data_IF_065869945931
#
_entry.id   IF_065869945931
#
_cell.length_a   1.000
_cell.length_b   1.000
_cell.length_c   1.000
_cell.angle_alpha   90.00
_cell.angle_beta   90.00
_cell.angle_gamma   90.00
#
_symmetry.space_group_name_H-M   'P 1'
#
loop_
_entity.id
_entity.type
_entity.pdbx_description
1 polymer ?
#
# COMPACT_ATOMS: atom_id res chain seq x y z
N UNK A 1 21.92 39.16 8.08
CA UNK A 1 23.61 38.35 8.06
C UNK A 1 23.44 37.13 7.17
N UNK A 2 24.51 36.92 6.16
CA UNK A 2 24.62 36.31 5.33
C UNK A 2 25.69 35.10 5.86
N UNK A 3 25.16 34.24 5.34
CA UNK A 3 26.24 32.94 6.22
C UNK A 3 27.73 32.64 5.50
N UNK A 4 27.67 33.11 4.08
CA UNK A 4 28.55 33.38 3.57
C UNK A 4 30.10 34.08 4.00
N UNK A 5 30.85 33.24 4.67
CA UNK A 5 32.69 34.80 5.24
C UNK A 5 32.59 35.67 4.13
N UNK A 6 32.69 37.02 4.62
CA UNK A 6 33.61 37.73 3.63
C UNK A 6 35.01 37.42 3.16
N UNK A 7 35.65 36.55 3.70
CA UNK A 7 36.86 35.39 3.95
C UNK A 7 36.93 35.22 2.46
N UNK A 8 36.30 34.56 1.95
CA UNK A 8 35.78 33.74 0.95
C UNK A 8 36.06 34.23 -0.24
N UNK A 9 34.96 35.30 -0.31
CA UNK A 9 35.13 36.06 -1.22
C UNK A 9 36.34 37.07 -1.56
N UNK A 10 36.81 37.53 -0.38
CA UNK A 10 37.99 37.93 -0.68
C UNK A 10 39.42 37.23 -1.39
N UNK A 11 38.82 35.96 -0.67
CA UNK A 11 40.25 35.09 -1.34
C UNK A 11 39.99 34.54 -2.65
N UNK A 12 38.62 34.82 -2.78
CA UNK A 12 38.39 34.56 -4.51
C UNK A 12 38.63 35.13 -5.50
N UNK A 13 38.21 36.59 -4.68
CA UNK A 13 39.08 37.95 -5.80
C UNK A 13 40.37 37.49 -5.58
N UNK A 14 41.33 37.53 -4.57
CA UNK A 14 42.42 37.17 -4.76
C UNK A 14 43.41 36.11 -5.96
N UNK A 15 42.70 35.35 -6.06
CA UNK A 15 42.76 33.88 -7.00
C UNK A 15 42.10 34.42 -8.39
N UNK A 16 41.66 35.66 -8.97
CA UNK A 16 41.19 36.05 -10.29
C UNK A 16 42.23 37.47 -10.44
N UNK A 17 43.31 37.60 -9.29
CA UNK A 17 44.20 38.49 -9.55
C UNK A 17 43.98 40.22 -8.96
N UNK A 18 43.05 40.00 -8.36
CA UNK A 18 42.74 41.12 -7.22
C UNK A 18 42.92 41.01 -5.66
N UNK A 19 44.40 42.28 -5.41
CA UNK A 19 44.96 41.78 -4.31
C UNK A 19 44.47 42.61 -3.26
N UNK A 20 43.19 43.87 -3.30
CA UNK A 20 42.29 44.22 -2.24
C UNK A 20 40.87 44.51 -3.04
N UNK A 21 40.20 43.78 -2.38
CA UNK A 21 38.72 44.23 -2.43
C UNK A 21 38.41 44.90 -1.41
N UNK A 22 37.31 45.80 -1.90
CA UNK A 22 36.94 46.82 -0.70
C UNK A 22 35.95 46.13 -0.07
N UNK A 23 36.21 46.50 1.47
CA UNK A 23 35.52 45.92 2.72
C UNK A 23 33.71 45.61 2.57
N UNK A 24 33.73 46.91 2.01
CA UNK A 24 32.04 47.35 1.43
C UNK A 24 31.67 46.38 0.30
N UNK A 25 32.29 46.35 -0.94
CA UNK A 25 32.26 45.60 -1.62
C UNK A 25 31.61 43.72 -1.17
N UNK A 26 32.50 43.28 -0.50
CA UNK A 26 32.84 41.61 -0.06
C UNK A 26 31.21 41.86 0.69
N UNK A 27 30.95 42.36 1.71
CA UNK A 27 29.85 42.97 2.40
C UNK A 27 28.52 42.93 1.67
N UNK A 28 28.68 43.59 0.41
CA UNK A 28 27.23 44.10 -0.59
C UNK A 28 26.95 42.45 -1.41
N UNK A 29 28.42 41.80 -1.74
CA UNK A 29 28.71 40.41 -2.87
C UNK A 29 27.86 39.31 -1.87
N UNK A 30 28.53 39.09 -0.60
CA UNK A 30 27.69 38.05 0.07
C UNK A 30 26.40 37.62 -0.03
N UNK A 31 25.22 38.85 0.55
CA UNK A 31 24.33 37.89 0.47
C UNK A 31 23.86 38.22 -0.88
N UNK A 32 23.89 38.16 -2.47
CA UNK A 32 23.41 38.06 -3.51
C UNK A 32 24.14 36.68 -3.82
N UNK A 33 25.20 36.54 -3.64
CA UNK A 33 25.77 34.85 -3.66
C UNK A 33 24.94 33.81 -2.71
N UNK A 34 24.66 34.25 -1.94
CA UNK A 34 23.63 33.28 -0.59
C UNK A 34 22.34 33.43 -1.65
N UNK A 35 21.56 34.45 -1.86
CA UNK A 35 20.44 34.95 -2.80
C UNK A 35 20.16 34.00 -4.24
N UNK A 36 21.17 33.84 -4.85
CA UNK A 36 21.42 32.93 -6.01
C UNK A 36 22.02 31.32 -5.94
N UNK A 37 22.39 31.16 -4.59
CA UNK A 37 22.71 29.51 -4.45
C UNK A 37 21.20 28.82 -3.55
N UNK A 38 20.46 29.44 -3.29
CA UNK A 38 18.93 29.51 -2.13
C UNK A 38 18.26 29.58 -3.67
N UNK A 39 18.16 30.17 -4.59
CA UNK A 39 17.54 29.96 -5.98
C UNK A 39 17.62 28.67 -6.52
N UNK A 40 18.83 28.40 -6.98
CA UNK A 40 19.55 26.84 -7.47
C UNK A 40 18.86 26.09 -6.78
N UNK A 41 19.28 25.99 -5.34
CA UNK A 41 18.38 24.92 -4.16
C UNK A 41 17.21 24.76 -4.30
N UNK A 42 16.15 25.38 -4.51
CA UNK A 42 14.78 25.94 -4.14
C UNK A 42 14.21 24.86 -5.58
N UNK A 43 15.17 24.92 -6.31
CA UNK A 43 14.93 24.06 -7.74
C UNK A 43 15.31 23.00 -8.30
N UNK A 44 16.40 22.63 -7.40
CA UNK A 44 16.80 21.24 -7.57
C UNK A 44 15.70 20.57 -6.56
N UNK A 45 15.34 21.26 -5.74
CA UNK A 45 14.58 20.58 -4.68
C UNK A 45 13.12 20.30 -4.99
N UNK A 46 12.52 21.03 -6.40
CA UNK A 46 11.37 20.55 -6.92
C UNK A 46 11.88 19.34 -7.93
N UNK A 47 12.66 19.48 -8.63
CA UNK A 47 13.18 18.64 -9.49
C UNK A 47 13.53 17.05 -8.75
N UNK A 48 13.80 17.11 -7.39
CA UNK A 48 14.12 16.12 -6.08
C UNK A 48 12.47 15.54 -6.39
N UNK A 49 11.37 16.12 -5.53
CA UNK A 49 10.39 15.79 -5.68
C UNK A 49 9.40 15.52 -7.00
N UNK A 50 9.28 16.33 -8.19
CA UNK A 50 9.01 15.65 -9.14
C UNK A 50 9.81 14.23 -9.49
N UNK A 51 11.12 13.85 -9.38
CA UNK A 51 11.62 12.44 -9.24
C UNK A 51 11.04 11.75 -7.99
N UNK A 52 9.83 11.78 -7.06
CA UNK A 52 9.13 11.14 -6.11
C UNK A 52 10.66 10.83 -5.13
N UNK A 53 12.00 11.44 -5.05
CA UNK A 53 12.99 10.77 -4.07
C UNK A 53 13.28 11.87 -2.76
N UNK A 54 13.27 11.99 -1.98
CA UNK A 54 13.93 12.25 -0.58
C UNK A 54 14.90 13.02 -0.72
N UNK A 55 15.90 12.50 -0.93
CA UNK A 55 17.44 12.99 -1.03
C UNK A 55 17.86 13.58 -2.06
N UNK A 56 18.34 14.56 -2.41
CA UNK A 56 18.91 15.34 -3.36
C UNK A 56 20.15 14.84 -3.80
N UNK A 57 20.31 14.85 -5.70
CA UNK A 57 21.43 14.02 -6.05
C UNK A 57 22.36 15.63 -6.56
N UNK A 58 23.10 15.29 -7.03
CA UNK A 58 24.23 16.15 -8.55
C UNK A 58 22.81 16.14 -9.83
N UNK A 59 22.73 15.11 -10.05
CA UNK A 59 21.22 15.25 -10.92
C UNK A 59 20.62 16.06 -11.31
N UNK A 60 19.89 16.23 -9.44
CA UNK A 60 19.10 17.16 -9.75
C UNK A 60 19.46 18.90 -10.00
N UNK A 61 20.64 18.75 -9.41
CA UNK A 61 21.56 20.38 -9.71
C UNK A 61 21.63 20.89 -10.56
N UNK A 62 22.18 19.75 -11.43
CA UNK A 62 22.60 19.47 -12.98
C UNK A 62 21.06 20.07 -14.07
N UNK A 63 19.84 19.89 -13.37
CA UNK A 63 19.26 20.18 -14.16
C UNK A 63 18.09 21.25 -13.76
N UNK A 64 18.31 21.07 -12.50
CA UNK A 64 18.41 23.25 -12.29
C UNK A 64 19.05 24.09 -12.84
N UNK A 65 20.27 23.85 -12.80
CA UNK A 65 21.31 24.47 -13.93
C UNK A 65 20.51 24.89 -15.10
N UNK A 66 20.51 23.74 -15.73
CA UNK A 66 20.14 23.64 -17.27
C UNK A 66 18.80 24.63 -17.27
N UNK A 67 17.78 24.42 -16.09
CA UNK A 67 16.47 25.55 -15.84
C UNK A 67 16.65 26.89 -16.20
N UNK A 68 17.87 27.32 -15.44
CA UNK A 68 18.16 28.72 -15.15
C UNK A 68 19.15 29.15 -16.19
N UNK A 69 19.99 28.39 -17.80
CA UNK A 69 20.62 28.84 -18.54
C UNK A 69 22.27 29.26 -17.90
N UNK A 70 22.33 28.35 -16.38
CA UNK A 70 23.80 28.73 -16.45
C UNK A 70 24.53 27.37 -16.31
N UNK A 71 25.57 27.56 -16.66
CA UNK A 71 26.50 26.60 -17.21
C UNK A 71 26.50 25.68 -16.46
N UNK A 72 26.79 24.35 -16.90
CA UNK A 72 26.85 22.85 -15.93
C UNK A 72 27.85 22.87 -15.52
N UNK A 73 27.96 21.79 -14.43
CA UNK A 73 29.08 21.59 -13.69
C UNK A 73 29.78 20.46 -13.34
N UNK A 74 30.94 20.10 -14.35
CA UNK A 74 31.44 18.57 -14.56
C UNK A 74 32.07 17.88 -13.80
N UNK A 75 32.38 17.18 -13.41
CA UNK A 75 33.05 16.08 -12.59
C UNK A 75 31.91 15.75 -11.28
N UNK A 76 31.01 15.88 -11.11
CA UNK A 76 30.44 15.11 -10.02
C UNK A 76 29.09 13.98 -10.38
N UNK A 77 29.64 13.17 -11.16
CA UNK A 77 29.29 11.99 -11.48
C UNK A 77 29.14 10.61 -10.88
N UNK A 78 30.53 10.72 -10.97
CA UNK A 78 31.01 10.07 -9.72
C UNK A 78 30.83 9.40 -8.12
N UNK A 79 30.08 8.42 -8.06
CA UNK A 79 29.88 8.03 -6.76
C UNK A 79 30.55 7.48 -5.89
N UNK A 80 31.19 8.29 -5.90
CA UNK A 80 32.37 7.94 -4.68
C UNK A 80 32.30 9.83 -3.71
N UNK A 81 32.72 9.60 -2.67
CA UNK A 81 32.02 10.85 -2.01
C UNK A 81 33.97 11.73 -1.80
N UNK A 82 33.66 12.76 -1.95
CA UNK A 82 34.78 13.72 -2.09
C UNK A 82 35.29 13.57 -0.86
N UNK A 83 36.39 13.93 -0.61
CA UNK A 83 37.30 13.61 0.47
C UNK A 83 38.00 14.96 1.13
N UNK A 84 37.65 15.91 1.83
CA UNK A 84 38.17 17.06 1.87
C UNK A 84 39.54 17.02 2.74
N UNK A 85 40.46 17.65 2.92
CA UNK A 85 41.40 17.37 3.73
C UNK A 85 41.46 18.59 4.25
N UNK A 86 42.32 19.12 5.14
CA UNK A 86 42.97 20.59 5.51
C UNK A 86 44.57 20.84 5.50
N UNK A 87 44.88 21.83 5.01
CA UNK A 87 46.23 22.60 4.97
C UNK A 87 47.12 22.02 5.68
N UNK A 88 48.37 21.76 5.89
CA UNK A 88 49.24 21.74 6.99
C UNK A 88 49.66 23.41 7.07
N UNK A 89 49.67 23.66 8.62
CA UNK A 89 49.52 24.72 8.83
C UNK A 89 48.38 26.14 8.83
N UNK A 90 47.40 26.13 8.36
CA UNK A 90 46.38 26.60 8.45
C UNK A 90 45.29 25.91 8.87
N UNK A 91 44.33 26.64 9.57
CA UNK A 91 43.25 25.74 10.30
C UNK A 91 42.19 25.98 9.34
N UNK A 92 41.82 26.97 8.42
CA UNK A 92 40.90 26.92 8.01
C UNK A 92 40.59 26.54 6.59
N UNK A 93 41.78 26.11 5.89
CA UNK A 93 42.05 25.63 4.93
C UNK A 93 42.10 24.68 4.23
N UNK A 94 41.06 24.09 3.69
CA UNK A 94 40.58 22.87 3.04
C UNK A 94 41.16 22.78 1.06
N UNK A 95 41.57 21.37 1.41
CA UNK A 95 41.85 21.21 -0.43
C UNK A 95 41.36 19.86 -0.71
N UNK A 96 40.91 19.81 -1.96
CA UNK A 96 40.16 18.03 -2.54
C UNK A 96 41.54 17.34 -2.79
N UNK A 97 41.43 16.19 -1.94
CA UNK A 97 42.73 15.02 -1.96
C UNK A 97 42.20 14.22 -3.28
N UNK A 98 42.83 14.96 -4.54
CA UNK A 98 42.85 14.10 -5.67
C UNK A 98 44.26 13.78 -5.58
N UNK A 99 43.79 12.05 -6.03
CA UNK A 99 44.79 11.42 -6.03
C UNK A 99 44.96 10.80 -7.96
N UNK A 100 46.06 10.99 -8.14
CA UNK A 100 46.63 10.86 -9.31
C UNK A 100 46.41 8.92 -9.49
N UNK A 101 45.80 8.72 -10.59
CA UNK A 101 45.88 7.22 -11.03
C UNK A 101 46.45 6.73 -12.33
N UNK A 102 46.62 5.61 -12.32
CA UNK A 102 47.68 5.22 -13.63
C UNK A 102 46.54 4.65 -14.53
N UNK A 103 46.52 4.81 -15.73
CA UNK A 103 45.68 4.72 -16.90
C UNK A 103 45.20 3.32 -17.01
N UNK A 104 46.54 2.31 -16.98
CA UNK A 104 46.68 0.93 -16.76
C UNK A 104 46.00 0.63 -15.49
N UNK A 105 45.55 0.61 -14.59
CA UNK A 105 44.77 0.76 -13.38
C UNK A 105 43.59 0.65 -13.69
N UNK A 106 42.82 1.39 -14.39
CA UNK A 106 41.63 1.81 -14.65
C UNK A 106 41.07 0.98 -16.09
N UNK A 107 42.36 0.69 -17.18
CA UNK A 107 41.85 -0.08 -17.81
C UNK A 107 41.43 -1.79 -17.73
N UNK A 108 42.52 -2.29 -16.53
CA UNK A 108 42.91 -3.59 -16.05
C UNK A 108 41.24 -3.38 -14.91
N UNK A 109 41.04 -2.48 -14.63
CA UNK A 109 39.19 -2.97 -13.35
C UNK A 109 38.12 -3.11 -13.82
N UNK A 110 38.09 -4.50 -13.44
CA UNK A 110 37.11 -5.45 -13.09
C UNK A 110 35.68 -4.28 -13.73
N UNK A 111 34.52 -4.64 -14.64
CA UNK A 111 33.50 -3.87 -14.68
C UNK A 111 32.44 -4.38 -13.94
N UNK A 112 31.81 -3.51 -13.10
CA UNK A 112 30.83 -3.71 -12.10
C UNK A 112 29.92 -4.60 -12.99
N UNK A 113 28.95 -5.39 -11.61
CA UNK A 113 28.16 -6.11 -11.77
C UNK A 113 27.34 -5.30 -12.00
N UNK A 114 26.04 -5.83 -13.11
CA UNK A 114 24.60 -5.12 -13.53
C UNK A 114 23.84 -5.43 -12.17
N UNK A 115 22.60 -4.92 -11.82
CA UNK A 115 22.09 -4.99 -11.36
C UNK A 115 20.92 -5.81 -11.84
N UNK A 116 19.83 -6.38 -11.27
CA UNK A 116 18.85 -6.99 -12.15
C UNK A 116 17.40 -5.71 -12.34
N UNK A 117 17.00 -6.67 -13.60
CA UNK A 117 16.01 -6.40 -14.02
C UNK A 117 14.58 -5.77 -13.17
N UNK A 118 13.83 -4.43 -13.64
CA UNK A 118 12.90 -4.40 -12.60
C UNK A 118 11.65 -4.95 -12.76
N UNK A 119 11.11 -5.90 -11.50
CA UNK A 119 9.78 -6.60 -11.72
C UNK A 119 9.22 -6.18 -10.70
N UNK A 120 7.51 -6.49 -10.77
CA UNK A 120 6.80 -6.02 -9.65
C UNK A 120 6.21 -6.79 -9.14
N UNK A 121 6.33 -6.95 -7.92
CA UNK A 121 5.19 -7.87 -6.62
C UNK A 121 4.12 -7.64 -6.45
N UNK A 122 3.37 -8.05 -6.58
CA UNK A 122 1.71 -7.83 -5.93
C UNK A 122 1.67 -9.14 -4.56
N UNK A 123 1.40 -8.20 -3.28
CA UNK A 123 1.17 -8.74 -1.97
C UNK A 123 -0.39 -8.15 -1.37
N UNK A 124 -0.98 -8.77 -0.64
CA UNK A 124 -1.98 -7.79 0.20
C UNK A 124 -2.04 -7.19 1.36
N UNK A 125 -1.71 -5.88 0.89
CA UNK A 125 -1.50 -5.03 2.06
C UNK A 125 -2.24 -5.21 3.42
N UNK A 126 -3.78 -5.03 2.96
CA UNK A 126 -4.58 -4.96 3.81
C UNK A 126 -6.09 -5.56 3.79
N UNK A 127 -6.59 -6.74 4.38
CA UNK A 127 -7.55 -7.51 4.41
C UNK A 127 -8.37 -7.09 5.18
N UNK A 128 -9.97 -6.36 4.01
CA UNK A 128 -11.02 -5.87 5.38
C UNK A 128 -10.47 -4.24 6.36
N UNK A 129 -9.59 -4.02 6.48
CA UNK A 129 -9.01 -2.59 6.78
C UNK A 129 -7.73 -3.70 8.15
N UNK A 130 -7.38 -4.74 8.35
CA UNK A 130 -6.91 -5.28 8.74
C UNK A 130 -5.07 -5.67 8.21
N UNK A 131 -4.25 -5.30 8.40
CA UNK A 131 -2.99 -5.93 7.27
C UNK A 131 -2.76 -7.42 7.96
N UNK A 132 -2.67 -8.09 6.91
CA UNK A 132 -2.46 -9.58 7.27
C UNK A 132 -0.76 -9.72 7.53
N UNK A 133 -0.36 -10.83 8.36
CA UNK A 133 1.05 -11.41 9.22
C UNK A 133 1.95 -12.00 7.76
N UNK A 134 1.90 -11.11 6.98
CA UNK A 134 2.88 -12.22 5.92
C UNK A 134 3.85 -11.54 5.95
N UNK A 135 5.20 -12.09 5.46
CA UNK A 135 6.73 -11.29 5.49
C UNK A 135 7.05 -9.82 4.70
N UNK A 136 6.36 -10.05 3.76
CA UNK A 136 6.36 -8.57 2.62
C UNK A 136 5.55 -7.16 4.05
N UNK A 137 4.69 -7.93 4.83
CA UNK A 137 4.25 -6.63 5.74
C UNK A 137 4.69 -6.25 7.03
N UNK A 138 5.21 -5.04 7.36
CA UNK A 138 5.66 -4.60 8.34
C UNK A 138 4.89 -4.97 9.51
N UNK A 139 5.66 -5.58 10.43
CA UNK A 139 4.84 -5.89 11.92
C UNK A 139 4.57 -4.20 12.57
N UNK A 140 3.24 -4.22 12.84
CA UNK A 140 2.32 -2.91 13.67
C UNK A 140 3.38 -2.30 14.42
N UNK A 141 3.85 -3.08 15.63
CA UNK A 141 4.93 -2.32 16.31
C UNK A 141 6.19 -1.83 15.59
N UNK A 142 6.50 -2.29 14.41
CA UNK A 142 7.90 -1.55 13.64
C UNK A 142 7.23 0.08 12.70
N UNK A 143 5.86 0.40 13.45
CA UNK A 143 5.60 1.59 12.83
C UNK A 143 6.08 2.76 13.88
N UNK A 144 6.37 2.33 15.05
CA UNK A 144 6.44 3.41 15.76
C UNK A 144 7.81 3.73 15.69
N UNK A 145 8.24 5.10 15.70
CA UNK A 145 9.37 5.53 15.26
C UNK A 145 10.39 5.23 16.59
N UNK A 146 11.60 5.01 16.38
CA UNK A 146 12.51 4.32 17.09
C UNK A 146 12.61 5.66 18.75
N UNK A 147 12.03 5.32 19.52
CA UNK A 147 12.19 5.64 20.97
C UNK A 147 13.45 4.83 21.21
N UNK A 148 14.41 5.60 21.48
CA UNK A 148 15.46 5.34 21.66
C UNK A 148 15.74 4.48 23.61
N UNK A 149 15.81 3.59 23.42
CA UNK A 149 15.91 2.34 24.43
C UNK A 149 14.33 1.42 24.82
N UNK A 150 15.05 0.21 23.71
CA UNK A 150 13.81 -1.11 24.89
C UNK A 150 14.99 -2.41 23.52
N UNK A 151 15.68 -3.12 25.09
CA UNK A 151 16.22 -3.96 24.82
C UNK A 151 15.49 -5.52 24.37
N UNK A 152 15.79 -5.76 23.42
CA UNK A 152 16.05 -7.08 22.62
C UNK A 152 15.48 -8.20 23.61
N UNK A 153 14.92 -9.08 23.27
CA UNK A 153 14.00 -10.12 24.03
C UNK A 153 13.77 -11.53 22.09
N UNK A 154 14.47 -12.30 22.15
CA UNK A 154 13.84 -13.59 21.07
C UNK A 154 12.65 -14.32 22.05
N UNK A 155 12.06 -14.70 20.91
CA UNK A 155 11.20 -15.63 21.10
C UNK A 155 11.09 -16.12 19.24
N UNK A 156 11.49 -17.69 19.58
CA UNK A 156 11.14 -18.48 18.24
C UNK A 156 10.48 -18.99 17.90
N UNK A 157 9.80 -19.32 16.98
CA UNK A 157 9.16 -20.27 16.09
C UNK A 157 7.43 -20.78 16.79
N UNK A 158 6.65 -20.79 15.90
CA UNK A 158 6.02 -21.90 15.50
C UNK A 158 4.85 -21.80 14.29
N UNK A 159 5.14 -21.92 12.84
CA UNK A 159 3.88 -22.08 12.25
C UNK A 159 2.14 -22.33 12.81
N UNK A 160 1.49 -21.50 12.78
CA UNK A 160 0.20 -21.54 13.21
C UNK A 160 -0.79 -20.74 12.55
N UNK A 161 -1.80 -21.58 11.75
CA UNK A 161 -2.79 -20.72 11.04
C UNK A 161 -3.07 -19.13 11.56
N UNK A 162 -3.04 -18.43 10.61
CA UNK A 162 -3.54 -17.09 10.76
C UNK A 162 -5.40 -16.99 11.09
N UNK A 163 -5.29 -17.53 12.39
CA UNK A 163 -6.54 -17.41 13.36
C UNK A 163 -7.23 -16.26 13.12
N UNK A 164 -7.95 -16.09 11.79
CA UNK A 164 -8.82 -14.84 11.36
C UNK A 164 -9.92 -14.93 12.48
N UNK A 165 -9.65 -14.94 13.91
CA UNK A 165 -10.17 -14.54 14.48
C UNK A 165 -10.83 -13.30 14.30
N UNK A 166 -11.74 -13.31 13.93
CA UNK A 166 -12.77 -11.50 13.61
C UNK A 166 -12.34 -10.85 14.20
N UNK A 167 -11.82 -10.08 14.46
CA UNK A 167 -11.82 -9.21 15.77
C UNK A 167 -12.38 -7.82 15.41
N UNK A 168 -13.42 -7.48 15.00
CA UNK A 168 -13.98 -6.62 14.86
C UNK A 168 -15.78 -7.22 15.54
N UNK A 169 -15.81 -6.83 16.56
CA UNK A 169 -16.95 -6.14 16.72
C UNK A 169 -17.61 -5.34 15.85
N UNK A 170 -18.27 -5.50 14.79
CA UNK A 170 -18.68 -4.63 13.52
C UNK A 170 -19.60 -3.84 14.41
N UNK A 171 -18.92 -2.25 14.04
CA UNK A 171 -19.92 -1.28 14.60
C UNK A 171 -21.00 -0.86 13.58
N UNK A 172 -22.12 -2.04 13.63
CA UNK A 172 -22.89 -1.79 12.80
C UNK A 172 -23.83 -1.23 13.16
N UNK A 173 -24.18 -0.05 12.59
CA UNK A 173 -24.98 1.09 12.72
C UNK A 173 -26.28 0.42 12.89
N UNK A 174 -27.36 1.11 14.13
CA UNK A 174 -28.69 0.32 14.21
C UNK A 174 -29.81 0.17 12.98
N UNK A 175 -29.51 0.88 11.80
CA UNK A 175 -30.41 0.66 10.55
C UNK A 175 -29.65 -0.46 9.86
N UNK A 176 -28.60 -0.70 9.81
CA UNK A 176 -27.74 -1.69 9.19
C UNK A 176 -28.86 -3.43 10.20
N UNK A 177 -28.68 -3.02 11.24
CA UNK A 177 -28.87 -4.34 11.93
C UNK A 177 -30.48 -4.50 11.74
N UNK A 178 -31.62 -3.45 11.44
CA UNK A 178 -33.06 -3.23 11.25
C UNK A 178 -32.62 -3.78 9.74
N UNK A 179 -32.04 -3.63 8.96
CA UNK A 179 -32.00 -4.25 7.16
C UNK A 179 -31.70 -5.81 7.36
N UNK A 180 -30.60 -5.83 8.42
CA UNK A 180 -30.38 -7.68 8.32
C UNK A 180 -31.77 -8.35 8.93
N UNK A 181 -32.23 -7.95 10.20
CA UNK A 181 -33.49 -8.44 10.74
C UNK A 181 -34.40 -8.77 9.63
N UNK A 182 -34.77 -7.36 9.44
CA UNK A 182 -35.72 -7.79 8.20
C UNK A 182 -35.75 -8.66 6.70
N UNK A 183 -34.32 -8.59 6.79
CA UNK A 183 -34.16 -9.81 5.68
C UNK A 183 -33.93 -10.66 6.09
N UNK A 184 -33.84 -11.48 7.13
CA UNK A 184 -33.61 -12.13 7.72
C UNK A 184 -35.17 -13.23 8.00
N UNK A 185 -35.68 -12.19 8.69
CA UNK A 185 -37.21 -11.97 8.79
C UNK A 185 -38.32 -13.05 7.20
N UNK A 186 -37.72 -12.06 6.77
CA UNK A 186 -38.42 -11.89 5.01
C UNK A 186 -38.19 -13.64 4.56
N UNK A 187 -36.72 -13.69 4.69
CA UNK A 187 -36.41 -15.58 3.91
C UNK A 187 -36.89 -16.45 5.01
N UNK A 188 -36.79 -16.36 6.61
CA UNK A 188 -37.90 -17.33 6.99
C UNK A 188 -39.32 -17.65 7.36
N UNK A 189 -39.93 -16.12 6.88
CA UNK A 189 -41.15 -16.87 7.09
C UNK A 189 -42.09 -16.31 5.86
N UNK A 190 -41.44 -15.72 4.86
CA UNK A 190 -42.46 -15.17 3.87
C UNK A 190 -41.71 -15.44 2.30
N UNK A 191 -41.02 -16.38 1.76
CA UNK A 191 -40.24 -16.81 0.65
C UNK A 191 -40.82 -16.52 -1.03
N UNK A 192 -42.05 -16.25 -0.51
CA UNK A 192 -42.87 -16.41 -1.86
C UNK A 192 -43.50 -15.07 -1.55
N UNK A 193 -43.10 -14.06 -0.83
CA UNK A 193 -44.42 -12.75 -1.10
C UNK A 193 -43.14 -11.85 -2.20
N UNK A 194 -43.73 -11.05 -2.78
CA UNK A 194 -43.07 -9.95 -3.72
C UNK A 194 -42.30 -9.05 -3.15
N UNK A 195 -42.51 -8.71 -1.52
CA UNK A 195 -42.11 -8.16 -0.77
C UNK A 195 -40.15 -8.78 -0.63
N UNK A 196 -40.11 -9.84 -1.00
CA UNK A 196 -39.00 -11.07 -1.01
C UNK A 196 -38.07 -10.69 -2.38
N UNK A 197 -38.76 -10.38 -3.27
CA UNK A 197 -38.38 -10.26 -4.68
C UNK A 197 -37.45 -8.99 -4.62
N UNK A 198 -38.25 -7.57 -4.20
CA UNK A 198 -38.06 -6.38 -3.93
C UNK A 198 -36.72 -6.55 -2.71
N UNK A 199 -36.62 -7.15 -1.90
CA UNK A 199 -35.29 -7.31 -0.62
C UNK A 199 -34.15 -7.77 -1.39
N UNK A 200 -34.41 -8.72 -2.54
CA UNK A 200 -33.48 -9.55 -3.44
C UNK A 200 -32.89 -8.89 -4.25
N UNK A 201 -34.11 -8.13 -4.84
CA UNK A 201 -33.51 -6.64 -6.01
C UNK A 201 -32.37 -5.67 -4.94
N UNK A 202 -32.86 -5.29 -4.01
CA UNK A 202 -32.45 -4.33 -2.86
C UNK A 202 -30.61 -4.90 -2.79
N UNK A 203 -30.68 -5.97 -2.60
CA UNK A 203 -29.25 -6.83 -2.22
C UNK A 203 -28.01 -6.81 -3.22
N UNK A 204 -29.25 -6.91 -4.32
CA UNK A 204 -28.09 -7.52 -5.51
C UNK A 204 -27.40 -5.71 -5.94
N UNK A 205 -28.31 -4.91 -5.79
CA UNK A 205 -27.71 -3.43 -6.16
C UNK A 205 -27.18 -2.42 -5.45
N UNK A 206 -27.44 -2.74 -4.08
CA UNK A 206 -27.22 -1.73 -3.07
C UNK A 206 -25.73 -2.03 -2.59
N UNK A 207 -24.95 -0.39 -2.41
CA UNK A 207 -23.57 -0.21 -2.07
C UNK A 207 -23.12 0.12 -0.55
N UNK A 208 -22.56 -0.55 0.39
CA UNK A 208 -22.69 -0.14 1.92
C UNK A 208 -22.98 -1.58 2.35
N UNK A 209 -23.30 -2.23 1.95
CA UNK A 209 -23.49 -3.69 2.47
C UNK A 209 -22.49 -4.79 2.88
N UNK A 210 -21.00 -3.99 2.63
CA UNK A 210 -20.18 -4.53 2.92
C UNK A 210 -19.57 -5.05 4.46
N UNK A 211 -20.24 -4.14 5.27
CA UNK A 211 -20.06 -4.93 7.14
C UNK A 211 -20.94 -5.75 6.92
N UNK A 212 -22.07 -5.90 6.65
CA UNK A 212 -22.90 -6.94 6.77
C UNK A 212 -22.51 -8.42 6.01
N UNK A 213 -21.76 -8.64 5.11
CA UNK A 213 -21.47 -9.98 4.50
C UNK A 213 -20.92 -11.03 5.43
N UNK A 214 -20.50 -10.78 6.11
CA UNK A 214 -20.10 -11.97 7.06
C UNK A 214 -21.21 -12.61 7.76
N UNK A 215 -21.90 -11.56 8.78
CA UNK A 215 -23.26 -11.97 9.11
C UNK A 215 -24.02 -12.81 8.29
N UNK A 216 -24.35 -12.37 7.16
CA UNK A 216 -24.75 -13.10 6.21
C UNK A 216 -24.11 -14.24 5.37
N UNK A 217 -23.25 -14.44 6.09
CA UNK A 217 -22.58 -16.17 5.56
C UNK A 217 -22.54 -16.51 6.38
N UNK A 218 -22.59 -16.36 7.84
CA UNK A 218 -22.61 -17.26 9.24
C UNK A 218 -24.42 -17.50 9.01
N UNK A 219 -25.31 -16.68 8.88
CA UNK A 219 -26.79 -16.88 8.81
C UNK A 219 -26.88 -18.08 7.93
N UNK A 220 -26.34 -17.83 6.89
CA UNK A 220 -26.57 -18.97 6.00
C UNK A 220 -26.27 -20.10 5.77
N UNK A 221 -24.73 -20.15 6.36
CA UNK A 221 -24.03 -21.43 6.82
C UNK A 221 -25.01 -21.84 7.96
N UNK A 222 -24.91 -21.43 9.19
CA UNK A 222 -25.89 -21.62 10.21
C UNK A 222 -27.53 -22.23 9.71
N UNK A 223 -28.12 -21.61 8.86
CA UNK A 223 -29.81 -21.77 8.70
C UNK A 223 -29.70 -23.28 7.81
N UNK A 224 -28.61 -23.36 6.74
CA UNK A 224 -28.98 -24.19 5.79
C UNK A 224 -28.32 -25.96 6.22
N UNK A 225 -27.43 -25.19 7.74
CA UNK A 225 -27.46 -26.63 8.57
C UNK A 225 -28.37 -26.69 9.85
N UNK A 226 -29.32 -25.99 9.89
CA UNK A 226 -30.79 -26.30 10.57
C UNK A 226 -31.90 -26.26 9.98
N UNK A 227 -31.78 -26.45 9.20
CA UNK A 227 -33.26 -26.13 7.78
C UNK A 227 -32.58 -27.60 6.75
N UNK A 228 -32.72 -28.10 7.22
CA UNK A 228 -32.82 -29.49 5.47
C UNK A 228 -33.49 -29.59 5.52
N UNK A 229 -34.69 -29.68 6.53
CA UNK A 229 -35.96 -30.47 6.60
C UNK A 229 -37.07 -29.45 5.58
N UNK A 230 -36.97 -28.15 5.50
CA UNK A 230 -37.41 -27.03 4.89
C UNK A 230 -37.21 -26.31 3.25
N UNK A 231 -37.79 -27.08 2.64
CA UNK A 231 -37.11 -26.85 1.03
C UNK A 231 -37.07 -25.20 0.28
N UNK A 232 -38.78 -24.78 0.75
CA UNK A 232 -38.60 -23.32 0.82
C UNK A 232 -38.05 -22.30 1.14
N UNK A 233 -37.44 -22.38 2.37
CA UNK A 233 -36.52 -21.95 2.99
C UNK A 233 -34.95 -22.00 2.83
N UNK A 234 -34.39 -23.08 1.94
CA UNK A 234 -33.02 -23.40 1.59
C UNK A 234 -33.29 -22.66 0.29
N UNK A 235 -34.67 -22.41 -0.74
CA UNK A 235 -34.39 -22.29 -2.02
C UNK A 235 -34.56 -20.68 -1.92
N UNK A 236 -35.10 -20.01 -0.69
CA UNK A 236 -34.96 -18.97 -0.22
C UNK A 236 -33.75 -18.31 -0.07
N UNK A 237 -32.94 -18.97 1.21
CA UNK A 237 -31.48 -18.95 1.08
C UNK A 237 -30.33 -18.78 0.11
N UNK A 238 -30.85 -19.97 -0.67
CA UNK A 238 -29.59 -19.90 -1.93
C UNK A 238 -30.05 -18.64 -3.00
N UNK A 239 -31.46 -18.33 -3.01
CA UNK A 239 -31.73 -16.55 -3.81
C UNK A 239 -30.99 -15.69 -3.02
N UNK A 240 -30.78 -15.83 -1.89
CA UNK A 240 -29.77 -14.59 -1.29
C UNK A 240 -28.51 -14.77 -1.44
N UNK A 241 -27.83 -15.65 -1.55
CA UNK A 241 -26.63 -15.98 -1.88
C UNK A 241 -26.54 -15.08 -3.60
N UNK A 242 -27.31 -16.06 -4.32
CA UNK A 242 -27.22 -15.46 -5.65
C UNK A 242 -27.52 -13.62 -5.99
N UNK A 243 -28.42 -13.24 -4.97
CA UNK A 243 -28.66 -11.83 -4.99
C UNK A 243 -27.04 -11.03 -4.44
N UNK A 244 -26.34 -11.56 -3.42
CA UNK A 244 -24.90 -11.21 -3.44
C UNK A 244 -24.18 -11.39 -4.17
N UNK A 245 -24.20 -12.51 -4.71
CA UNK A 245 -22.99 -12.66 -5.71
C UNK A 245 -23.07 -12.03 -7.06
N UNK A 246 -24.10 -11.57 -6.97
CA UNK A 246 -24.72 -10.67 -8.28
C UNK A 246 -24.55 -9.31 -8.34
N UNK A 247 -23.75 -9.01 -6.98
CA UNK A 247 -23.96 -7.19 -6.63
C UNK A 247 -21.90 -6.95 -6.99
N UNK A 248 -21.84 -6.23 -7.69
CA UNK A 248 -20.31 -5.78 -8.09
C UNK A 248 -19.47 -4.89 -7.25
N UNK A 249 -20.62 -4.35 -5.63
CA UNK A 249 -20.29 -3.61 -5.14
C UNK A 249 -19.61 -4.64 -3.55
N UNK A 250 -19.48 -5.60 -3.45
CA UNK A 250 -19.22 -6.68 -2.50
C UNK A 250 -18.28 -7.80 -2.74
N UNK A 251 -17.02 -7.69 -2.28
CA UNK A 251 -15.85 -8.15 -2.34
C UNK A 251 -16.15 -9.79 -1.76
N UNK A 252 -16.72 -10.52 -2.36
CA UNK A 252 -16.99 -12.06 -1.33
C UNK A 252 -15.87 -13.11 -1.46
N UNK A 253 -15.15 -12.60 -2.11
CA UNK A 253 -13.72 -13.38 -2.63
C UNK A 253 -13.22 -14.18 -0.76
N UNK A 254 -13.18 -13.50 0.50
CA UNK A 254 -12.66 -13.37 1.75
C UNK A 254 -13.97 -14.65 2.21
N UNK A 255 -15.05 -14.55 1.77
CA UNK A 255 -16.28 -15.37 2.33
C UNK A 255 -16.14 -16.18 1.39
N UNK A 256 -15.80 -16.92 0.51
CA UNK A 256 -16.54 -17.80 -0.22
C UNK A 256 -16.04 -19.08 0.12
N UNK A 257 -14.83 -19.31 0.59
CA UNK A 257 -14.66 -20.41 1.67
C UNK A 257 -15.76 -20.93 2.44
N UNK A 258 -16.68 -20.38 2.82
CA UNK A 258 -17.43 -20.53 3.89
C UNK A 258 -18.65 -20.53 3.32
N UNK A 259 -19.10 -19.85 2.47
CA UNK A 259 -20.38 -20.57 1.56
C UNK A 259 -20.42 -21.25 0.83
N UNK A 260 -19.47 -21.95 -0.24
CA UNK A 260 -18.97 -22.95 -0.65
C UNK A 260 -19.56 -24.35 -0.13
N UNK A 261 -19.14 -24.67 1.18
CA UNK A 261 -19.55 -25.88 1.82
C UNK A 261 -21.39 -25.77 2.06
N UNK A 262 -21.56 -24.29 2.34
CA UNK A 262 -23.11 -24.44 2.71
C UNK A 262 -23.82 -24.69 1.12
N UNK A 263 -23.54 -24.16 -0.27
CA UNK A 263 -23.68 -24.64 -1.40
C UNK A 263 -23.83 -25.97 -2.00
N UNK A 264 -22.81 -26.35 -1.48
CA UNK A 264 -22.48 -27.75 -1.61
C UNK A 264 -23.08 -28.76 -0.72
N UNK A 265 -23.55 -28.48 0.17
CA UNK A 265 -24.17 -29.16 1.38
C UNK A 265 -26.04 -29.35 0.62
N UNK A 266 -26.27 -28.26 0.46
CA UNK A 266 -27.53 -28.20 -1.04
C UNK A 266 -27.75 -28.93 -1.88
N UNK A 267 -26.70 -29.11 -2.53
CA UNK A 267 -26.44 -30.43 -3.95
C UNK A 267 -26.28 -31.70 -3.34
N UNK A 268 -25.03 -31.70 -2.22
CA UNK A 268 -24.77 -33.09 -1.61
C UNK A 268 -25.79 -34.26 -0.69
N UNK A 269 -26.93 -32.96 -0.36
CA UNK A 269 -27.39 -33.63 1.01
C UNK A 269 -28.32 -35.01 0.79
N UNK A 270 -28.09 -36.07 1.58
CA UNK A 270 -28.46 -37.48 1.33
C UNK A 270 -30.25 -37.30 1.75
N UNK A 271 -30.75 -36.62 2.67
CA UNK A 271 -32.30 -36.09 2.66
C UNK A 271 -32.65 -34.91 2.81
N UNK A 272 -32.90 -33.82 1.34
CA UNK A 272 -33.77 -32.98 1.77
C UNK A 272 -35.00 -33.35 1.76
N UNK A 273 -35.74 -32.09 2.53
CA UNK A 273 -37.20 -32.73 2.76
C UNK A 273 -37.69 -33.76 3.63
N UNK A 274 -38.89 -33.64 4.83
CA UNK A 274 -39.72 -34.65 5.15
C UNK A 274 -40.57 -35.50 4.30
N UNK A 275 -41.07 -35.36 2.71
CA UNK A 275 -41.93 -36.12 2.29
C UNK A 275 -41.41 -36.45 1.03
N UNK A 276 -41.58 -37.94 0.67
CA UNK A 276 -40.53 -38.13 -0.51
C UNK A 276 -41.29 -37.13 -2.02
N UNK A 277 -42.02 -36.84 -1.87
CA UNK A 277 -43.24 -35.79 -3.17
C UNK A 277 -42.70 -34.38 -3.04
N UNK A 278 -41.66 -34.28 -1.80
CA UNK A 278 -41.22 -32.96 -2.89
C UNK A 278 -39.73 -32.58 -3.55
N UNK A 279 -40.12 -31.27 -4.62
CA UNK A 279 -39.12 -31.30 -5.55
C UNK A 279 -37.78 -30.83 -4.62
N UNK A 280 -36.93 -31.89 -4.62
CA UNK A 280 -35.56 -31.42 -3.95
C UNK A 280 -35.11 -31.41 -5.21
N UNK A 281 -35.03 -31.73 -6.74
CA UNK A 281 -34.47 -31.13 -7.98
C UNK A 281 -34.13 -29.86 -8.39
N UNK A 282 -35.34 -29.03 -8.20
CA UNK A 282 -35.05 -28.19 -8.30
C UNK A 282 -34.48 -27.14 -7.34
N UNK A 283 -33.99 -27.10 -6.26
CA UNK A 283 -33.29 -26.58 -5.42
C UNK A 283 -31.77 -27.33 -5.72
N UNK A 284 -31.36 -28.56 -5.94
CA UNK A 284 -30.31 -29.22 -6.65
C UNK A 284 -29.99 -28.14 -7.75
N UNK A 285 -30.59 -28.01 -8.59
CA UNK A 285 -30.01 -27.69 -10.02
C UNK A 285 -29.96 -25.98 -9.46
N UNK A 286 -30.74 -25.35 -8.97
CA UNK A 286 -30.28 -23.94 -8.52
C UNK A 286 -29.11 -23.78 -8.00
N UNK A 287 -28.71 -24.84 -6.93
CA UNK A 287 -27.63 -24.71 -6.21
C UNK A 287 -26.58 -24.97 -7.30
N UNK A 288 -26.25 -25.77 -7.86
CA UNK A 288 -25.35 -26.38 -9.09
C UNK A 288 -25.30 -24.74 -10.26
N UNK A 289 -26.66 -24.31 -10.60
CA UNK A 289 -26.05 -23.24 -11.35
C UNK A 289 -25.60 -21.94 -10.16
N UNK A 290 -25.33 -22.01 -9.01
CA UNK A 290 -24.91 -21.15 -8.34
C UNK A 290 -23.23 -21.36 -8.35
N UNK A 291 -23.01 -22.65 -7.76
CA UNK A 291 -21.51 -23.22 -8.02
C UNK A 291 -20.70 -22.20 -9.31
N UNK A 292 -21.75 -23.02 -10.26
CA UNK A 292 -21.26 -22.34 -11.66
C UNK A 292 -20.76 -21.02 -11.62
N UNK A 293 -21.41 -20.18 -11.60
CA UNK A 293 -21.62 -19.14 -10.89
C UNK A 293 -20.63 -18.41 -10.24
N UNK A 294 -20.28 -18.76 -9.50
CA UNK A 294 -19.01 -18.92 -8.34
C UNK A 294 -17.56 -19.12 -9.07
N UNK A 295 -17.70 -20.37 -9.80
CA UNK A 295 -16.55 -20.85 -10.73
C UNK A 295 -16.40 -19.63 -12.02
N UNK A 296 -16.73 -18.93 -12.30
CA UNK A 296 -16.93 -18.41 -13.52
C UNK A 296 -16.30 -17.12 -13.08
N UNK A 297 -16.53 -16.36 -11.25
CA UNK A 297 -16.26 -15.33 -11.22
C UNK A 297 -14.59 -15.45 -10.68
#
# INVERSE_FOLDING_TARGET
MSIVPKETIEVIAQSVGIPSLGADVAVALAPDVEYRLREIMQESIKCMRHAKRTVLTADDVDSALGLRNVEPVYGFASGDPLRFKRAVGHKDLFYLDDREVDFKEIIDCPLPKAPLDTSVVAHWLAIEGVQPAIPENPAIDAIVPPTENKRSEHGKDDGLPADVKLPVKHVLSRELQMYFDKIAELTMSRSDTSLFKEALVSLAKDSGLHPLVPYFSYFIADEVTRSLGDLPVLLALMRVVQSLLRNPHIHIEPYLHQLMPSMITCIVAKRLGHRLSDNHWELRDFSANLVALVCQR
#
